data_IF_836103544786
#
_entry.id   IF_836103544786
#
_cell.length_a   1.000
_cell.length_b   1.000
_cell.length_c   1.000
_cell.angle_alpha   90.00
_cell.angle_beta   90.00
_cell.angle_gamma   90.00
#
_symmetry.space_group_name_H-M   'P 1'
#
loop_
_entity.id
_entity.type
_entity.pdbx_description
1 polymer ?
#
# COMPACT_ATOMS: atom_id res chain seq x y z
N UNK A 1 35.97 32.44 4.88
CA UNK A 1 35.30 31.11 5.66
C UNK A 1 33.83 30.82 4.68
N UNK A 2 34.61 29.23 4.35
CA UNK A 2 33.64 28.63 3.06
C UNK A 2 32.76 28.19 4.63
N UNK A 3 31.32 28.34 4.47
CA UNK A 3 30.29 27.67 5.27
C UNK A 3 29.71 26.48 4.60
N UNK A 4 29.97 25.09 5.07
CA UNK A 4 29.40 24.18 4.50
C UNK A 4 30.23 22.99 4.20
N UNK A 5 31.26 23.10 4.36
CA UNK A 5 32.34 21.97 3.33
C UNK A 5 31.97 20.80 4.97
N UNK A 6 31.83 19.89 4.27
CA UNK A 6 31.67 18.57 5.13
C UNK A 6 30.19 18.47 5.86
N UNK A 7 29.16 18.92 5.14
CA UNK A 7 27.42 18.74 5.67
C UNK A 7 27.32 18.53 4.35
N UNK A 8 26.01 18.23 4.30
CA UNK A 8 25.03 17.65 2.88
C UNK A 8 24.66 18.36 2.02
N UNK A 9 25.19 19.68 2.29
CA UNK A 9 25.24 20.89 1.54
C UNK A 9 26.62 21.04 0.61
N UNK A 10 27.45 20.54 1.00
CA UNK A 10 29.20 20.15 0.03
C UNK A 10 28.83 19.96 -1.41
N UNK A 11 29.20 21.20 -2.21
CA UNK A 11 29.17 20.92 -3.80
C UNK A 11 29.77 20.04 -4.04
N UNK A 12 30.95 19.26 -3.54
CA UNK A 12 32.27 18.69 -3.82
C UNK A 12 31.25 17.02 -3.23
N UNK A 13 30.86 16.86 -2.83
CA UNK A 13 29.65 15.75 -2.34
C UNK A 13 28.52 15.02 -4.08
N UNK A 14 28.73 15.83 -4.64
CA UNK A 14 28.15 15.71 -6.20
C UNK A 14 28.51 14.88 -7.28
N UNK A 15 29.89 14.85 -6.93
CA UNK A 15 30.68 14.02 -8.11
C UNK A 15 30.70 12.42 -7.71
N UNK A 16 30.21 12.34 -6.75
CA UNK A 16 30.70 10.56 -6.16
C UNK A 16 29.07 9.70 -6.07
N UNK A 17 28.86 8.57 -6.58
CA UNK A 17 27.72 7.70 -6.27
C UNK A 17 27.53 7.17 -4.82
N UNK A 18 27.31 8.18 -3.78
CA UNK A 18 26.99 8.02 -2.67
C UNK A 18 25.40 7.03 -2.28
N UNK A 19 25.26 6.15 -1.27
CA UNK A 19 24.31 5.78 -1.05
C UNK A 19 22.77 6.75 -0.17
N UNK A 20 21.87 6.57 -1.01
CA UNK A 20 21.21 7.95 -0.83
C UNK A 20 20.67 7.91 1.05
N UNK A 21 20.86 8.27 1.67
CA UNK A 21 20.33 8.97 3.38
C UNK A 21 19.27 8.20 3.74
N UNK A 22 19.58 7.06 4.34
CA UNK A 22 18.42 6.55 4.79
C UNK A 22 17.36 7.25 5.66
N UNK A 23 16.23 7.22 5.36
CA UNK A 23 15.07 7.81 6.14
C UNK A 23 14.31 7.54 6.99
N UNK A 24 14.18 7.57 8.28
CA UNK A 24 13.13 6.87 9.26
C UNK A 24 12.20 6.91 8.89
N UNK A 25 11.15 6.25 9.60
CA UNK A 25 9.96 6.45 9.28
C UNK A 25 8.90 7.41 10.13
N UNK A 26 9.58 8.47 10.88
CA UNK A 26 8.93 9.13 11.66
C UNK A 26 9.38 10.05 10.76
N UNK A 27 10.47 10.35 10.33
CA UNK A 27 10.61 11.07 9.47
C UNK A 27 10.06 11.65 7.67
N UNK A 28 9.78 9.84 7.48
CA UNK A 28 8.98 9.75 6.28
C UNK A 28 7.36 10.17 6.56
N UNK A 29 6.86 9.84 7.80
CA UNK A 29 5.67 10.19 8.35
C UNK A 29 5.37 11.83 8.31
N UNK A 30 6.07 12.57 8.81
CA UNK A 30 6.62 14.07 8.90
C UNK A 30 6.49 15.11 7.72
N UNK A 31 7.65 14.46 6.59
CA UNK A 31 7.27 14.52 5.72
C UNK A 31 5.94 14.10 4.61
N UNK A 32 5.48 13.56 4.69
CA UNK A 32 4.16 13.13 4.13
C UNK A 32 2.76 14.09 4.91
N UNK A 33 2.68 14.32 5.75
CA UNK A 33 1.72 15.17 6.64
C UNK A 33 1.85 17.11 6.45
N UNK A 34 3.32 17.23 6.23
CA UNK A 34 3.66 18.67 6.26
C UNK A 34 3.99 19.30 5.09
N UNK A 35 4.24 18.26 4.27
CA UNK A 35 4.69 18.51 2.57
C UNK A 35 4.19 18.15 1.88
N UNK A 36 3.32 19.38 0.98
CA UNK A 36 2.42 18.82 0.05
C UNK A 36 2.76 18.29 -1.62
N UNK A 37 4.11 18.35 -1.66
CA UNK A 37 4.46 17.98 -2.81
C UNK A 37 5.02 16.26 -2.69
N UNK A 38 5.76 16.18 -0.88
CA UNK A 38 5.86 14.60 -0.49
C UNK A 38 4.54 14.04 -0.73
N UNK A 39 3.38 14.52 -0.15
CA UNK A 39 1.98 13.65 -0.23
C UNK A 39 1.47 13.62 -1.82
N UNK A 40 1.95 14.26 -2.71
CA UNK A 40 1.37 14.30 -3.90
C UNK A 40 2.23 13.32 -4.80
N UNK A 41 3.37 12.81 -4.73
CA UNK A 41 4.58 12.11 -4.98
C UNK A 41 4.25 10.74 -4.57
N UNK A 42 3.57 10.83 -3.66
CA UNK A 42 3.35 9.22 -3.06
C UNK A 42 1.73 9.08 -3.41
N UNK A 43 0.35 10.03 -3.48
CA UNK A 43 -0.74 9.68 -3.58
C UNK A 43 -1.07 9.86 -4.95
N UNK A 44 -0.87 10.84 -5.57
CA UNK A 44 -1.12 10.77 -7.11
C UNK A 44 -0.91 9.43 -7.93
N UNK A 45 -0.05 8.68 -8.24
CA UNK A 45 0.56 7.80 -8.64
C UNK A 45 -0.42 6.28 -8.24
N UNK A 46 -0.71 6.32 -6.89
CA UNK A 46 -1.96 5.37 -6.09
C UNK A 46 -3.20 5.77 -6.57
N UNK A 47 -3.36 7.05 -6.30
CA UNK A 47 -5.33 7.54 -7.17
C UNK A 47 -5.33 7.29 -8.59
N UNK A 48 -4.26 7.38 -9.26
CA UNK A 48 -3.76 7.60 -10.41
C UNK A 48 -4.00 5.57 -11.20
N UNK A 49 -3.42 5.00 -10.78
CA UNK A 49 -3.65 3.80 -10.99
C UNK A 49 -5.31 2.93 -10.50
N UNK A 50 -5.83 3.53 -9.46
CA UNK A 50 -6.64 3.05 -9.22
C UNK A 50 -8.16 3.93 -9.47
N UNK A 51 -7.83 4.78 -10.54
CA UNK A 51 -8.65 5.64 -10.91
C UNK A 51 -9.53 4.97 -12.46
N UNK A 52 -8.86 3.66 -12.72
CA UNK A 52 -10.17 2.80 -13.28
C UNK A 52 -10.01 1.89 -12.96
N UNK A 53 -10.76 1.19 -12.27
CA UNK A 53 -10.87 -0.10 -11.72
C UNK A 53 -10.48 -1.23 -12.89
N UNK A 54 -10.06 -2.71 -12.12
CA UNK A 54 -10.46 -3.44 -12.56
C UNK A 54 -11.79 -4.01 -13.47
N UNK A 55 -11.39 -4.46 -14.89
CA UNK A 55 -12.37 -5.32 -15.56
C UNK A 55 -12.03 -6.70 -15.74
N UNK A 56 -12.95 -8.01 -15.03
CA UNK A 56 -12.35 -9.13 -15.04
C UNK A 56 -12.88 -9.90 -16.48
N UNK A 57 -11.96 -10.01 -17.22
CA UNK A 57 -12.41 -10.40 -17.91
C UNK A 57 -12.45 -12.14 -18.14
N UNK A 58 -13.51 -12.87 -18.18
CA UNK A 58 -13.54 -14.07 -17.68
C UNK A 58 -14.78 -14.87 -18.89
N UNK A 59 -14.76 -16.29 -19.15
CA UNK A 59 -15.63 -17.10 -19.59
C UNK A 59 -16.97 -17.14 -19.12
N UNK A 60 -16.98 -16.80 -17.75
CA UNK A 60 -18.25 -16.52 -16.88
C UNK A 60 -19.18 -15.70 -17.36
N UNK A 61 -20.81 -16.11 -17.55
CA UNK A 61 -22.00 -15.09 -17.78
C UNK A 61 -21.49 -14.20 -16.65
N UNK A 62 -22.40 -12.88 -17.24
CA UNK A 62 -22.34 -11.56 -16.29
C UNK A 62 -22.70 -11.88 -14.58
N UNK A 63 -24.46 -12.59 -14.58
CA UNK A 63 -25.33 -13.09 -13.52
C UNK A 63 -23.75 -14.17 -12.84
N UNK A 64 -22.86 -14.62 -13.06
CA UNK A 64 -22.37 -15.18 -12.17
C UNK A 64 -21.18 -14.09 -11.43
N UNK A 65 -20.63 -13.10 -12.25
CA UNK A 65 -19.68 -11.97 -11.34
C UNK A 65 -20.51 -10.93 -10.76
N UNK A 66 -22.02 -10.86 -10.55
CA UNK A 66 -22.60 -10.13 -9.50
C UNK A 66 -22.36 -10.52 -8.13
N UNK A 67 -22.08 -11.95 -7.93
CA UNK A 67 -21.64 -11.70 -6.39
C UNK A 67 -20.54 -11.51 -5.84
N UNK A 68 -19.54 -11.24 -7.24
CA UNK A 68 -18.00 -10.94 -6.61
C UNK A 68 -18.33 -9.61 -6.77
N UNK A 69 -18.87 -8.34 -7.84
CA UNK A 69 -18.27 -7.71 -7.70
C UNK A 69 -19.34 -6.75 -6.13
N UNK A 70 -20.07 -7.38 -5.88
CA UNK A 70 -21.36 -6.64 -4.57
C UNK A 70 -20.23 -7.22 -3.28
N UNK A 71 -19.12 -8.28 -3.18
CA UNK A 71 -18.37 -8.50 -2.22
C UNK A 71 -17.13 -7.50 -1.82
N UNK A 72 -16.74 -7.61 -3.45
CA UNK A 72 -16.02 -6.42 -3.78
C UNK A 72 -16.17 -5.00 -3.33
N UNK A 73 -17.41 -4.20 -3.52
CA UNK A 73 -18.17 -3.55 -2.85
C UNK A 73 -18.20 -3.25 -1.17
N UNK A 74 -19.01 -4.45 -1.16
CA UNK A 74 -18.60 -4.71 0.42
C UNK A 74 -17.46 -4.56 1.64
N UNK A 75 -16.66 -4.88 0.76
CA UNK A 75 -15.13 -4.53 1.10
C UNK A 75 -14.22 -3.74 0.64
N UNK A 76 -14.89 -2.52 0.36
CA UNK A 76 -14.32 -1.62 -0.22
C UNK A 76 -12.83 -2.00 -1.00
N UNK A 77 -12.56 -2.76 -2.09
CA UNK A 77 -11.38 -3.28 -2.00
C UNK A 77 -10.68 -2.78 -2.96
N UNK A 78 -11.19 -1.63 -3.70
CA UNK A 78 -10.36 -0.10 -4.56
C UNK A 78 -10.20 0.50 -3.56
N UNK A 79 -10.69 1.22 -2.83
CA UNK A 79 -9.70 1.94 -1.17
C UNK A 79 -8.92 1.53 -0.66
N UNK A 80 -8.94 0.11 -0.41
CA UNK A 80 -7.80 -0.64 0.24
C UNK A 80 -6.43 -0.97 -0.66
N UNK A 81 -7.05 -1.14 -1.92
CA UNK A 81 -5.74 -1.30 -3.26
C UNK A 81 -5.26 -0.17 -2.86
N UNK A 82 -5.90 1.05 -3.28
CA UNK A 82 -5.42 2.46 -3.35
C UNK A 82 -4.41 2.88 -2.00
N UNK A 83 -4.69 2.75 -0.65
CA UNK A 83 -4.45 2.55 0.34
C UNK A 83 -2.61 1.98 0.53
N UNK A 84 -2.78 0.99 -0.24
CA UNK A 84 -2.16 -0.59 0.08
C UNK A 84 -0.80 0.42 -0.71
N UNK A 85 -1.21 0.71 -2.02
CA UNK A 85 -0.52 1.42 -3.26
C UNK A 85 0.58 2.63 -2.49
N UNK A 86 -0.09 3.00 -1.44
CA UNK A 86 0.44 4.60 -0.82
C UNK A 86 1.39 4.54 0.07
N UNK A 87 1.28 3.22 0.38
CA UNK A 87 1.83 2.94 1.72
C UNK A 87 2.75 2.21 1.62
N UNK A 88 2.96 1.46 0.66
CA UNK A 88 4.04 0.73 -0.11
C UNK A 88 4.95 1.70 -0.79
N UNK A 89 4.28 3.16 -1.38
CA UNK A 89 5.37 4.06 -1.60
C UNK A 89 6.30 4.61 -0.73
N UNK A 90 5.21 5.11 0.24
CA UNK A 90 5.57 6.03 1.36
C UNK A 90 6.25 4.89 2.10
N UNK A 91 6.00 4.27 2.63
CA UNK A 91 7.30 3.36 3.87
C UNK A 91 8.07 2.00 3.19
N UNK A 92 8.25 2.04 1.70
CA UNK A 92 9.07 0.83 1.00
C UNK A 92 8.23 -0.54 0.77
N UNK A 93 6.88 -0.95 1.42
CA UNK A 93 6.12 -1.97 1.15
C UNK A 93 5.43 -1.40 2.26
N UNK A 94 4.07 -2.77 1.65
CA UNK A 94 2.75 -2.80 2.08
C UNK A 94 2.06 -3.87 1.94
N UNK A 95 1.35 -4.73 2.69
CA UNK A 95 0.55 -5.68 2.33
C UNK A 95 -1.14 -5.73 2.74
N UNK A 96 -1.96 -6.33 1.81
CA UNK A 96 -3.61 -6.49 1.97
C UNK A 96 -3.66 -7.54 2.47
N UNK A 97 -4.09 -7.93 4.28
CA UNK A 97 -4.25 -9.07 4.80
C UNK A 97 -5.73 -9.34 4.93
N UNK A 98 -6.47 -10.68 4.38
CA UNK A 98 -7.46 -10.69 3.82
C UNK A 98 -7.99 -11.81 5.58
N UNK A 99 -8.55 -11.29 6.71
CA UNK A 99 -9.19 -11.74 7.25
C UNK A 99 -10.26 -12.88 7.24
N UNK A 100 -10.30 -14.06 6.92
CA UNK A 100 -11.47 -15.06 7.30
C UNK A 100 -11.67 -14.95 8.62
N UNK A 101 -13.27 -14.49 9.18
CA UNK A 101 -13.59 -14.60 10.18
C UNK A 101 -13.60 -16.39 10.86
N UNK A 102 -13.55 -16.71 12.14
CA UNK A 102 -13.65 -17.98 12.21
C UNK A 102 -12.53 -18.56 12.16
N UNK A 103 -11.28 -18.05 11.95
CA UNK A 103 -10.12 -19.00 11.48
C UNK A 103 -8.96 -17.95 12.19
N UNK A 104 -8.51 -18.61 12.94
CA UNK A 104 -7.00 -17.69 13.50
C UNK A 104 -5.78 -17.88 12.64
N UNK A 105 -5.13 -16.51 12.67
CA UNK A 105 -4.57 -15.93 11.37
C UNK A 105 -2.91 -16.93 11.85
N UNK A 106 -2.93 -17.47 12.95
CA UNK A 106 -1.53 -18.10 13.52
C UNK A 106 -1.51 -19.98 13.45
N UNK A 107 -2.53 -20.45 12.63
CA UNK A 107 -2.71 -21.47 11.87
C UNK A 107 -2.96 -22.00 10.70
N UNK A 108 -1.92 -23.02 9.91
CA UNK A 108 -2.30 -23.12 8.61
C UNK A 108 -3.77 -22.44 8.15
N UNK A 109 -3.79 -22.21 7.10
CA UNK A 109 -5.07 -21.86 6.30
C UNK A 109 -6.08 -22.76 5.73
N UNK A 110 -7.39 -22.70 6.22
CA UNK A 110 -8.22 -24.09 5.83
C UNK A 110 -9.19 -23.42 4.58
N UNK A 111 -8.80 -23.47 3.62
CA UNK A 111 -9.75 -23.23 2.14
C UNK A 111 -10.81 -23.87 2.66
N UNK A 112 -10.82 -25.19 2.93
CA UNK A 112 -12.05 -25.89 2.95
C UNK A 112 -13.87 -24.91 3.96
N UNK A 113 -13.07 -24.29 4.71
CA UNK A 113 -14.23 -23.34 5.84
C UNK A 113 -14.38 -22.11 4.71
N UNK A 114 -14.13 -21.77 3.82
CA UNK A 114 -14.19 -20.65 3.35
C UNK A 114 -15.81 -20.97 1.95
N UNK A 115 -16.87 -20.55 2.54
CA UNK A 115 -17.95 -20.98 1.58
C UNK A 115 -18.94 -19.59 1.48
N UNK A 116 -19.22 -19.28 0.38
CA UNK A 116 -20.49 -18.46 -0.12
C UNK A 116 -20.92 -17.78 1.24
N UNK A 117 -20.74 -16.36 1.40
CA UNK A 117 -21.43 -15.96 2.79
C UNK A 117 -20.27 -16.00 3.80
N UNK A 118 -19.34 -16.28 3.67
CA UNK A 118 -18.22 -16.38 4.63
C UNK A 118 -17.75 -14.87 4.86
N UNK A 119 -17.88 -14.45 6.11
CA UNK A 119 -17.78 -12.99 6.74
C UNK A 119 -16.09 -12.79 6.20
N UNK A 120 -15.93 -12.31 5.65
CA UNK A 120 -14.27 -11.26 5.58
C UNK A 120 -14.23 -10.04 5.35
N UNK A 121 -12.68 -9.39 5.67
CA UNK A 121 -12.68 -7.89 6.26
C UNK A 121 -11.18 -8.06 5.58
N UNK A 122 -10.68 -6.64 5.13
CA UNK A 122 -9.84 -6.41 4.21
C UNK A 122 -8.91 -4.94 5.35
N UNK A 123 -7.73 -5.73 5.48
CA UNK A 123 -6.90 -4.96 6.62
C UNK A 123 -6.01 -4.63 5.78
N UNK A 124 -5.36 -3.25 5.82
CA UNK A 124 -3.99 -3.01 4.98
C UNK A 124 -2.92 -2.31 6.01
N UNK A 125 -1.60 -3.36 5.96
CA UNK A 125 -0.34 -3.25 7.05
C UNK A 125 0.83 -3.00 6.09
N UNK A 126 1.57 -1.92 6.98
CA UNK A 126 2.44 -1.09 6.59
C UNK A 126 3.75 -2.54 6.88
N UNK A 127 4.90 -2.04 6.35
CA UNK A 127 6.28 -2.51 6.52
C UNK A 127 6.55 -2.93 7.75
N UNK A 128 6.07 -2.14 8.58
CA UNK A 128 6.80 -2.04 10.27
C UNK A 128 5.62 -2.75 11.30
N UNK A 129 4.49 -3.11 10.31
CA UNK A 129 3.01 -4.19 10.81
C UNK A 129 2.77 -5.38 11.03
N UNK A 130 4.21 -5.80 9.66
CA UNK A 130 4.45 -6.93 9.89
C UNK A 130 6.20 -7.64 9.94
N UNK A 131 6.81 -7.12 10.06
CA UNK A 131 7.99 -7.55 10.68
C UNK A 131 7.98 -7.45 12.42
#
# INVERSE_FOLDING_TARGET
>A
MVAGLGDQRDKMSYGRYLLPRVIDRVELEAMYRTNWLARKVVDIPATDMTREWVTLNTALHADALEPMHRLEQALNVRAKVRDALAWARLYGGAVLFINVHGQDPCLPFDPASVMLGSRLSLTVLDRWRVA
#
